data_IF_049996916803
#
_entry.id   IF_049996916803
#
_cell.length_a   1.000
_cell.length_b   1.000
_cell.length_c   1.000
_cell.angle_alpha   90.00
_cell.angle_beta   90.00
_cell.angle_gamma   90.00
#
_symmetry.space_group_name_H-M   'P 1'
#
loop_
_entity.id
_entity.type
_entity.pdbx_description
1 polymer ?
#
# COMPACT_ATOMS: atom_id res chain seq x y z
N UNK A 1 -25.77 76.80 12.20
CA UNK A 1 -26.26 75.55 12.65
C UNK A 1 -26.49 74.86 11.75
N UNK A 2 -26.24 74.39 11.25
CA UNK A 2 -26.73 73.26 9.68
C UNK A 2 -27.23 71.84 10.13
N UNK A 3 -28.48 71.38 9.51
CA UNK A 3 -28.60 70.05 9.99
C UNK A 3 -28.19 69.26 8.98
N UNK A 4 -26.96 69.35 8.58
CA UNK A 4 -26.61 68.51 7.38
C UNK A 4 -25.15 67.76 7.93
N UNK A 5 -25.07 67.51 9.59
CA UNK A 5 -23.86 67.16 10.15
C UNK A 5 -24.83 65.72 10.98
N UNK A 6 -25.97 65.62 11.08
CA UNK A 6 -26.45 64.18 11.75
C UNK A 6 -26.69 63.23 10.71
N UNK A 7 -26.35 63.06 9.12
CA UNK A 7 -26.66 62.11 8.50
C UNK A 7 -24.90 61.75 7.38
N UNK A 8 -23.87 61.96 8.25
CA UNK A 8 -22.46 61.69 8.00
C UNK A 8 -22.18 60.35 8.58
N UNK A 9 -23.07 60.04 9.39
CA UNK A 9 -22.72 59.30 10.87
C UNK A 9 -23.25 57.83 10.73
N UNK A 10 -24.00 57.19 9.39
CA UNK A 10 -25.38 56.48 9.67
C UNK A 10 -24.85 55.42 8.42
N UNK A 11 -23.96 55.46 7.08
CA UNK A 11 -23.63 54.75 6.13
C UNK A 11 -21.98 54.11 5.84
N UNK A 12 -21.24 54.21 6.74
CA UNK A 12 -19.51 53.66 6.51
C UNK A 12 -19.42 52.54 7.43
N UNK A 13 -20.28 52.04 8.61
CA UNK A 13 -19.77 50.94 9.57
C UNK A 13 -20.16 49.52 8.58
N UNK A 14 -21.73 50.11 7.96
CA UNK A 14 -22.19 48.08 7.04
C UNK A 14 -21.52 48.10 6.03
N UNK A 15 -20.72 49.14 4.98
CA UNK A 15 -19.98 48.60 4.07
C UNK A 15 -18.76 47.74 4.00
N UNK A 16 -18.23 48.50 5.05
CA UNK A 16 -16.97 47.68 6.08
C UNK A 16 -16.90 45.93 6.22
N UNK A 17 -18.19 46.36 7.28
CA UNK A 17 -18.13 44.91 7.62
C UNK A 17 -18.30 43.63 6.34
N UNK A 18 -19.23 44.47 5.68
CA UNK A 18 -19.60 43.45 4.44
C UNK A 18 -18.48 43.02 3.77
N UNK A 19 -17.55 44.21 3.18
CA UNK A 19 -15.83 43.81 2.57
C UNK A 19 -15.57 42.98 2.99
N UNK A 20 -15.22 43.18 4.88
CA UNK A 20 -14.78 42.19 5.38
C UNK A 20 -15.23 40.38 5.51
N UNK A 21 -16.03 40.42 5.61
CA UNK A 21 -16.81 39.43 5.09
C UNK A 21 -16.57 38.52 3.95
N UNK A 22 -16.84 39.12 3.01
CA UNK A 22 -16.73 38.77 1.60
C UNK A 22 -14.82 38.20 1.47
N UNK A 23 -14.01 38.78 1.92
CA UNK A 23 -12.96 38.62 1.76
C UNK A 23 -12.26 37.57 2.68
N UNK A 24 -13.04 37.09 3.93
CA UNK A 24 -13.11 35.68 4.72
C UNK A 24 -13.57 34.63 4.10
N UNK A 25 -14.72 34.58 3.49
CA UNK A 25 -15.30 34.32 2.12
C UNK A 25 -14.07 33.60 0.96
N UNK A 26 -13.59 34.80 0.10
CA UNK A 26 -12.88 34.33 -0.74
C UNK A 26 -11.70 33.43 0.17
N UNK A 27 -10.97 33.68 1.41
CA UNK A 27 -9.91 32.98 1.86
C UNK A 27 -10.38 31.80 2.13
N UNK A 28 -11.38 31.35 2.84
CA UNK A 28 -11.84 30.18 2.93
C UNK A 28 -12.08 29.46 1.92
N UNK A 29 -12.54 29.89 0.88
CA UNK A 29 -13.15 29.61 -0.48
C UNK A 29 -10.93 28.82 -0.91
N UNK A 30 -10.44 29.79 -1.43
CA UNK A 30 -9.04 29.37 -1.63
C UNK A 30 -8.23 28.04 -0.55
N UNK A 31 -8.38 28.26 0.97
CA UNK A 31 -8.17 27.27 1.51
C UNK A 31 -8.79 25.93 1.69
N UNK A 32 -10.35 25.81 0.87
CA UNK A 32 -11.18 24.85 0.81
C UNK A 32 -9.87 24.11 -0.85
N UNK A 33 -9.98 24.74 -1.64
CA UNK A 33 -9.69 24.52 -2.85
C UNK A 33 -8.26 23.89 -3.16
N UNK A 34 -7.30 24.22 -2.17
CA UNK A 34 -5.71 24.07 -1.73
C UNK A 34 -6.07 22.55 -0.63
N UNK A 35 -6.36 22.49 0.08
CA UNK A 35 -6.94 21.28 0.58
C UNK A 35 -7.47 20.12 -0.05
N UNK A 36 -8.42 20.53 -1.09
CA UNK A 36 -9.17 19.78 -2.30
C UNK A 36 -7.69 18.83 -3.14
N UNK A 37 -7.04 19.99 -3.70
CA UNK A 37 -5.79 19.54 -4.08
C UNK A 37 -4.78 18.43 -3.58
N UNK A 38 -4.82 18.94 -2.21
CA UNK A 38 -3.91 17.79 -1.26
C UNK A 38 -5.06 16.31 -0.96
N UNK A 39 -5.83 16.56 -1.07
CA UNK A 39 -6.65 15.11 -0.83
C UNK A 39 -7.03 14.39 -2.46
N UNK A 40 -6.60 15.41 -3.17
CA UNK A 40 -6.57 14.51 -4.66
C UNK A 40 -5.32 13.84 -4.77
N UNK A 41 -3.91 14.19 -4.21
CA UNK A 41 -2.87 13.89 -4.61
C UNK A 41 -2.63 12.36 -3.07
N UNK A 42 -3.31 12.95 -2.11
CA UNK A 42 -3.36 11.84 -1.15
C UNK A 42 -3.98 10.59 -1.67
N UNK A 43 -5.58 10.66 -2.33
CA UNK A 43 -6.29 9.81 -2.61
C UNK A 43 -5.32 8.77 -4.18
N UNK A 44 -4.43 9.59 -4.75
CA UNK A 44 -3.79 9.23 -5.36
C UNK A 44 -2.35 8.58 -5.36
N UNK A 45 -2.25 9.04 -3.62
CA UNK A 45 -0.68 8.24 -2.90
C UNK A 45 -1.19 6.51 -2.23
N UNK A 46 -2.67 6.46 -2.03
CA UNK A 46 -3.38 5.59 -1.61
C UNK A 46 -3.29 4.90 -2.45
N UNK A 47 -3.62 5.28 -3.82
CA UNK A 47 -4.05 3.65 -5.15
C UNK A 47 -2.90 3.26 -5.52
N UNK A 48 -1.63 4.42 -5.85
CA UNK A 48 -0.44 3.83 -5.98
C UNK A 48 0.30 2.96 -5.21
N UNK A 49 -0.37 3.17 -3.43
CA UNK A 49 0.21 2.42 -2.61
C UNK A 49 -0.53 1.03 -2.66
N UNK A 50 -1.61 1.02 -3.13
CA UNK A 50 -2.70 -0.02 -3.08
C UNK A 50 -1.68 -1.17 -3.87
N UNK A 51 -1.92 -0.37 -5.14
CA UNK A 51 -1.29 -1.23 -6.34
C UNK A 51 0.23 -1.92 -5.68
N UNK A 52 0.98 -1.33 -5.48
CA UNK A 52 2.30 -1.92 -5.21
C UNK A 52 2.17 -3.05 -3.81
N UNK A 53 1.05 -2.77 -3.10
CA UNK A 53 0.24 -3.94 -2.13
C UNK A 53 0.28 -4.82 -3.02
N UNK A 54 -0.72 -4.98 -3.64
CA UNK A 54 -1.40 -6.39 -4.55
C UNK A 54 -0.23 -6.98 -4.97
N UNK A 55 1.12 -6.15 -5.79
CA UNK A 55 1.97 -6.56 -6.80
C UNK A 55 2.90 -7.41 -5.61
N UNK A 56 3.03 -6.87 -4.26
CA UNK A 56 4.00 -7.69 -3.04
C UNK A 56 3.08 -9.25 -2.87
N UNK A 57 1.97 -8.80 -3.03
CA UNK A 57 0.77 -9.83 -2.49
C UNK A 57 1.06 -11.05 -3.41
N UNK A 58 0.79 -10.76 -4.38
CA UNK A 58 1.06 -11.11 -5.80
C UNK A 58 2.34 -12.19 -6.00
N UNK A 59 3.75 -11.60 -5.36
CA UNK A 59 4.89 -11.83 -5.43
C UNK A 59 4.88 -12.85 -4.13
N UNK A 60 4.33 -12.50 -2.91
CA UNK A 60 4.48 -13.34 -1.99
C UNK A 60 4.01 -14.95 -2.18
N UNK A 61 2.63 -14.83 -3.00
CA UNK A 61 1.81 -16.62 -3.32
C UNK A 61 3.07 -16.82 -4.11
N UNK A 62 3.56 -16.01 -4.74
CA UNK A 62 4.16 -16.83 -6.12
C UNK A 62 5.65 -17.46 -5.72
N UNK A 63 6.05 -16.75 -4.68
CA UNK A 63 7.05 -17.67 -3.70
C UNK A 63 6.56 -18.78 -3.02
N UNK A 64 5.13 -18.67 -2.51
CA UNK A 64 4.72 -19.65 -1.48
C UNK A 64 4.19 -20.99 -2.46
N UNK A 65 3.63 -20.57 -3.91
CA UNK A 65 3.54 -21.74 -4.57
C UNK A 65 4.72 -22.46 -5.12
N UNK A 66 6.05 -21.69 -5.20
CA UNK A 66 7.14 -21.96 -6.00
C UNK A 66 7.64 -23.36 -4.82
N UNK A 67 7.83 -22.66 -3.60
CA UNK A 67 8.37 -23.48 -2.15
C UNK A 67 7.05 -24.56 -2.20
N UNK A 68 5.61 -24.92 -2.10
CA UNK A 68 4.79 -25.91 -2.18
C UNK A 68 5.68 -26.76 -3.36
N UNK A 69 6.05 -26.50 -4.47
CA UNK A 69 6.34 -27.48 -6.02
C UNK A 69 7.63 -28.08 -5.70
N UNK A 70 8.54 -27.39 -5.08
CA UNK A 70 9.92 -27.72 -4.40
C UNK A 70 9.58 -29.03 -3.06
N UNK A 71 8.90 -28.57 -2.51
CA UNK A 71 8.73 -29.18 -1.29
C UNK A 71 7.94 -31.12 -1.82
N UNK A 72 6.68 -30.79 -2.82
CA UNK A 72 6.37 -31.88 -3.82
C UNK A 72 7.31 -32.70 -4.08
N UNK A 73 8.63 -32.04 -5.02
CA UNK A 73 9.43 -32.72 -5.60
C UNK A 73 10.79 -33.01 -4.67
N UNK A 74 11.05 -32.54 -3.89
CA UNK A 74 11.55 -33.42 -2.38
C UNK A 74 11.31 -34.47 -1.98
N UNK A 75 9.68 -34.78 -1.20
CA UNK A 75 9.62 -36.12 -1.03
C UNK A 75 9.55 -37.22 -2.20
N UNK A 76 9.35 -36.44 -3.85
CA UNK A 76 9.98 -38.14 -4.51
C UNK A 76 10.83 -37.80 -5.06
N UNK A 77 12.28 -37.06 -5.01
CA UNK A 77 13.99 -37.00 -4.51
C UNK A 77 14.06 -38.29 -3.22
N UNK A 78 13.62 -37.75 -2.30
CA UNK A 78 13.98 -38.40 -1.42
C UNK A 78 13.72 -39.96 -0.65
N UNK A 79 12.16 -40.34 -1.61
CA UNK A 79 11.88 -41.61 -1.12
C UNK A 79 12.89 -42.03 -2.52
N UNK A 80 13.12 -41.87 -3.89
CA UNK A 80 14.20 -42.50 -4.86
C UNK A 80 15.51 -42.66 -4.37
N UNK A 81 16.21 -41.43 -3.58
CA UNK A 81 17.40 -41.60 -3.03
C UNK A 81 17.53 -42.99 -2.17
N UNK A 82 16.38 -43.03 -1.17
CA UNK A 82 16.16 -44.12 0.00
C UNK A 82 15.87 -45.51 -0.36
N UNK A 83 14.95 -45.74 -1.75
CA UNK A 83 15.11 -46.68 -2.48
C UNK A 83 16.97 -47.09 -3.23
N UNK A 84 17.23 -45.89 -3.51
CA UNK A 84 18.70 -46.42 -4.44
C UNK A 84 19.29 -46.45 -3.22
N UNK A 85 20.02 -46.00 -2.16
CA UNK A 85 20.91 -46.29 -1.16
C UNK A 85 20.39 -47.57 -0.89
N UNK A 86 19.53 -48.09 -0.51
CA UNK A 86 19.09 -49.58 0.09
C UNK A 86 19.54 -50.47 -0.78
N UNK A 87 18.99 -50.30 -2.51
CA UNK A 87 19.84 -51.23 -3.38
C UNK A 87 21.17 -51.05 -3.95
N UNK A 88 21.84 -50.20 -3.36
CA UNK A 88 23.12 -49.96 -3.60
C UNK A 88 24.04 -50.78 -3.18
N UNK A 89 23.63 -51.75 -1.85
CA UNK A 89 24.02 -52.79 -1.03
C UNK A 89 23.89 -53.85 -1.54
N UNK A 90 23.19 -54.19 -2.62
CA UNK A 90 22.96 -55.30 -3.17
C UNK A 90 24.16 -55.93 -3.92
N UNK A 91 24.39 -57.30 -3.31
CA UNK A 91 25.73 -58.05 -4.46
C UNK A 91 25.76 -57.32 -6.20
N UNK A 92 26.91 -57.39 -6.82
CA UNK A 92 26.66 -56.43 -7.63
C UNK A 92 26.56 -57.30 -8.79
N UNK A 93 26.50 -58.68 -8.66
CA UNK A 93 25.95 -59.96 -9.71
C UNK A 93 24.46 -59.98 -9.17
N UNK A 94 23.83 -58.74 -8.87
CA UNK A 94 22.12 -58.79 -9.05
C UNK A 94 21.85 -57.94 -9.27
N UNK A 95 22.34 -56.55 -9.47
CA UNK A 95 22.33 -55.61 -9.62
C UNK A 95 21.90 -55.55 -11.17
N UNK A 96 20.69 -54.72 -11.69
CA UNK A 96 20.08 -55.01 -12.78
C UNK A 96 20.15 -53.26 -13.41
N UNK A 97 20.93 -52.47 -12.45
CA UNK A 97 20.87 -51.19 -12.77
C UNK A 97 22.21 -50.35 -11.85
N UNK A 98 23.00 -49.03 -12.59
CA UNK A 98 24.12 -48.58 -11.49
C UNK A 98 23.34 -47.29 -10.49
N UNK A 99 22.54 -48.55 -9.43
CA UNK A 99 22.50 -47.48 -8.23
C UNK A 99 23.12 -46.73 -7.70
N UNK A 100 24.25 -46.79 -7.32
CA UNK A 100 25.23 -45.83 -6.38
C UNK A 100 25.59 -44.87 -7.47
N UNK A 101 25.46 -44.66 -8.88
CA UNK A 101 25.83 -43.45 -9.84
C UNK A 101 24.61 -42.55 -9.77
N UNK A 102 23.11 -43.39 -9.39
CA UNK A 102 21.32 -42.74 -9.37
C UNK A 102 21.79 -42.29 -7.61
N UNK A 103 21.90 -43.17 -7.08
CA UNK A 103 22.17 -41.90 -5.87
C UNK A 103 22.77 -40.72 -5.28
N UNK A 104 24.31 -40.72 -6.01
CA UNK A 104 24.94 -39.89 -6.15
C UNK A 104 24.32 -38.35 -6.70
N UNK A 105 23.68 -38.97 -7.81
CA UNK A 105 22.60 -37.87 -8.82
C UNK A 105 21.04 -37.03 -7.79
N UNK A 106 20.42 -38.50 -7.13
CA UNK A 106 19.26 -37.99 -6.86
C UNK A 106 20.03 -36.90 -5.56
N UNK A 107 21.14 -37.24 -4.40
CA UNK A 107 21.51 -36.35 -3.59
C UNK A 107 22.20 -35.17 -4.07
N UNK A 108 22.56 -34.78 -5.02
CA UNK A 108 22.76 -33.51 -5.45
C UNK A 108 21.49 -32.90 -5.91
N UNK A 109 20.65 -33.44 -6.41
CA UNK A 109 19.16 -32.96 -6.65
C UNK A 109 19.00 -32.52 -5.50
N UNK A 110 18.52 -33.18 -4.36
CA UNK A 110 18.09 -32.96 -3.01
C UNK A 110 18.34 -31.77 -3.05
N UNK A 111 19.86 -31.58 -2.76
CA UNK A 111 20.45 -30.20 -2.04
C UNK A 111 20.43 -29.17 -2.88
N UNK A 112 20.11 -29.44 -4.17
CA UNK A 112 19.74 -28.39 -5.06
C UNK A 112 18.49 -27.93 -4.70
N UNK A 113 17.32 -28.80 -4.62
CA UNK A 113 15.77 -28.66 -4.40
C UNK A 113 15.93 -27.70 -2.99
N UNK A 114 16.61 -27.82 -2.02
CA UNK A 114 16.84 -27.41 -0.70
C UNK A 114 17.35 -25.80 -0.51
N UNK A 115 18.38 -25.86 -1.50
CA UNK A 115 18.62 -24.24 -1.61
C UNK A 115 17.28 -23.67 -2.52
N UNK A 116 17.10 -24.28 -3.63
CA UNK A 116 15.69 -23.41 -3.86
C UNK A 116 14.24 -22.55 -2.83
N UNK A 117 14.40 -23.88 -1.70
CA UNK A 117 13.48 -23.54 -1.38
C UNK A 117 14.07 -23.07 -0.22
N UNK A 118 15.27 -22.47 0.29
CA UNK A 118 15.64 -21.56 1.13
C UNK A 118 15.41 -20.40 0.62
N UNK A 119 15.90 -20.06 -1.30
CA UNK A 119 15.72 -19.26 -1.79
C UNK A 119 14.35 -18.47 -2.31
N UNK A 120 13.35 -19.31 -2.06
CA UNK A 120 12.01 -18.94 -2.14
C UNK A 120 11.26 -18.92 -1.08
N UNK A 121 11.87 -18.96 0.29
CA UNK A 121 11.36 -18.52 1.58
C UNK A 121 12.00 -17.38 1.92
N UNK A 122 13.33 -16.76 1.54
CA UNK A 122 13.63 -15.53 1.56
C UNK A 122 12.74 -14.71 0.75
N UNK A 123 12.31 -15.08 -0.42
CA UNK A 123 11.73 -14.54 -1.68
C UNK A 123 10.54 -14.04 -1.32
N UNK A 124 9.33 -14.79 -0.23
CA UNK A 124 8.14 -14.83 0.49
C UNK A 124 8.16 -13.83 1.84
N UNK A 125 9.68 -13.95 2.21
CA UNK A 125 9.54 -13.05 3.45
C UNK A 125 9.55 -11.37 3.19
N UNK A 126 10.53 -11.44 1.89
CA UNK A 126 10.98 -10.30 1.38
C UNK A 126 9.72 -9.61 0.84
N UNK A 127 8.78 -10.56 0.18
CA UNK A 127 7.86 -10.24 -0.05
C UNK A 127 6.96 -9.46 0.38
N UNK A 128 6.49 -10.60 1.72
CA UNK A 128 5.57 -9.95 3.08
C UNK A 128 5.95 -8.69 3.53
N UNK A 129 6.73 -8.66 3.59
CA UNK A 129 7.57 -7.65 4.23
C UNK A 129 7.36 -6.20 2.87
N UNK A 130 7.36 -6.58 2.37
CA UNK A 130 7.49 -5.47 1.39
C UNK A 130 5.12 -4.78 1.07
N UNK A 131 4.77 -5.74 1.26
CA UNK A 131 3.05 -5.87 1.66
C UNK A 131 2.95 -5.12 2.37
N UNK A 132 3.34 -5.20 3.46
CA UNK A 132 3.23 -4.73 4.58
C UNK A 132 3.72 -3.55 5.46
N UNK A 133 4.82 -3.09 3.87
CA UNK A 133 5.20 -1.66 3.92
C UNK A 133 4.13 -1.05 3.47
N UNK A 134 3.73 -1.75 2.14
CA UNK A 134 2.77 -0.43 1.12
C UNK A 134 1.48 -0.73 1.71
N UNK A 135 1.04 -1.43 2.41
CA UNK A 135 -0.26 -1.54 3.35
C UNK A 135 -0.34 -0.11 4.41
N UNK A 136 0.79 -0.23 4.80
CA UNK A 136 0.58 1.25 5.85
C UNK A 136 1.02 2.33 5.22
N UNK A 137 1.52 2.67 4.01
CA UNK A 137 1.73 3.82 3.03
C UNK A 137 0.02 4.40 2.59
N UNK A 138 -0.22 2.94 2.37
CA UNK A 138 -1.85 3.22 1.69
C UNK A 138 -2.92 3.71 2.83
N UNK A 139 -2.69 2.89 3.96
CA UNK A 139 -3.56 3.59 4.97
C UNK A 139 -3.32 4.84 5.82
N UNK A 140 -2.31 5.25 6.04
CA UNK A 140 -1.32 6.78 6.22
C UNK A 140 -2.11 7.35 5.31
N UNK A 141 -1.94 7.36 3.75
CA UNK A 141 -2.93 8.73 2.96
C UNK A 141 -3.96 8.23 2.74
N UNK A 142 -4.50 7.03 3.20
CA UNK A 142 -5.97 7.40 3.57
C UNK A 142 -6.71 8.40 4.50
N UNK A 143 -5.83 8.03 5.77
CA UNK A 143 -5.89 8.45 7.15
C UNK A 143 -5.57 10.29 6.77
N UNK A 144 -4.91 10.37 5.78
CA UNK A 144 -4.66 11.95 5.64
C UNK A 144 -5.72 12.51 4.41
N UNK A 145 -6.25 11.97 3.29
CA UNK A 145 -7.06 11.89 2.86
C UNK A 145 -8.71 12.32 3.44
N UNK A 146 -8.74 11.72 5.06
CA UNK A 146 -10.22 11.45 5.73
C UNK A 146 -9.66 13.01 6.46
N UNK A 147 -8.57 13.15 7.25
CA UNK A 147 -8.82 14.75 7.75
C UNK A 147 -8.53 15.50 6.51
N UNK A 148 -8.16 15.38 5.85
CA UNK A 148 -8.38 16.85 4.33
C UNK A 148 -9.74 16.86 4.10
N UNK A 149 -10.98 15.85 3.72
CA UNK A 149 -12.06 15.70 4.00
C UNK A 149 -12.50 16.93 4.67
N UNK A 150 -12.37 16.41 6.60
CA UNK A 150 -12.88 17.19 7.68
C UNK A 150 -12.31 18.36 7.31
N UNK A 151 -11.18 19.05 6.67
CA UNK A 151 -10.65 20.48 6.92
C UNK A 151 -11.72 20.79 5.65
N UNK A 152 -11.75 20.47 4.49
CA UNK A 152 -12.75 20.79 3.49
C UNK A 152 -13.91 21.22 4.00
N UNK A 153 -14.84 19.87 4.41
CA UNK A 153 -16.06 20.49 5.21
C UNK A 153 -16.14 21.52 5.76
N UNK A 154 -15.53 21.75 6.86
CA UNK A 154 -15.13 22.93 7.91
C UNK A 154 -14.65 24.27 7.25
N UNK A 155 -13.96 24.53 5.77
CA UNK A 155 -13.73 25.23 5.24
C UNK A 155 -14.86 26.14 4.29
N UNK A 156 -15.64 24.82 3.61
CA UNK A 156 -16.88 25.11 3.25
C UNK A 156 -18.45 26.21 4.76
N UNK A 157 -18.48 25.36 5.41
CA UNK A 157 -19.05 25.63 6.59
C UNK A 157 -19.03 27.13 7.03
N UNK A 158 -17.66 27.55 7.27
CA UNK A 158 -16.78 28.68 7.17
C UNK A 158 -17.22 29.61 6.53
N UNK A 159 -17.17 29.15 5.00
CA UNK A 159 -17.27 29.94 3.84
C UNK A 159 -19.10 30.12 3.85
N UNK A 160 -19.80 29.57 4.16
CA UNK A 160 -21.38 29.43 3.70
C UNK A 160 -21.52 30.52 5.31
N UNK A 161 -21.39 30.54 6.32
CA UNK A 161 -21.23 31.75 7.26
C UNK A 161 -20.74 32.88 7.22
N UNK A 162 -19.73 33.00 6.45
CA UNK A 162 -19.25 34.28 5.93
C UNK A 162 -20.24 34.67 5.12
N UNK A 163 -20.36 34.44 3.73
CA UNK A 163 -21.68 34.81 2.87
C UNK A 163 -22.87 34.95 3.41
N UNK A 164 -23.39 34.41 4.88
CA UNK A 164 -24.66 34.35 5.15
C UNK A 164 -24.24 35.60 6.07
N UNK A 165 -23.18 35.88 6.60
CA UNK A 165 -22.86 37.22 7.69
C UNK A 165 -22.83 39.02 6.42
N UNK A 166 -22.68 38.31 5.60
CA UNK A 166 -22.06 39.77 4.46
C UNK A 166 -23.60 40.04 3.71
N UNK A 167 -24.75 38.97 4.13
CA UNK A 167 -26.23 39.96 3.57
C UNK A 167 -26.62 38.69 1.98
N UNK A 168 -25.76 37.98 1.42
CA UNK A 168 -25.83 37.01 0.60
C UNK A 168 -26.59 35.43 0.88
#
# INVERSE_FOLDING_TARGET
>A
MGISDWFSGLLDDGASDREEYLLAADEMHGKRERAQRKLDAANREADRASERHMEAMDREYAATLKMSLVADRLVVVTDRLWAADKNGGMDPGMKLANWDDEAEELASISHGLEMLSQRFEEQREQAEADAREWERKAWMAIARGNELEGQIRKYSEQYDEAIQAAGL
#
